data_IF_436017362367
#
_entry.id   IF_436017362367
#
_cell.length_a   1.000
_cell.length_b   1.000
_cell.length_c   1.000
_cell.angle_alpha   90.00
_cell.angle_beta   90.00
_cell.angle_gamma   90.00
#
_symmetry.space_group_name_H-M   'P 1'
#
loop_
_entity.id
_entity.type
_entity.pdbx_description
1 polymer ?
#
# COMPACT_ATOMS: atom_id res chain seq x y z
N UNK A 1 -23.67 -4.35 14.58
CA UNK A 1 -22.41 -3.55 14.59
C UNK A 1 -20.76 -4.22 14.27
N UNK A 2 -20.61 -5.68 15.00
CA UNK A 2 -19.68 -6.26 14.44
C UNK A 2 -19.84 -6.62 12.82
N UNK A 3 -21.25 -6.98 12.03
CA UNK A 3 -20.80 -7.00 10.85
C UNK A 3 -20.85 -5.75 9.73
N UNK A 4 -20.82 -4.38 10.16
CA UNK A 4 -20.82 -3.32 9.62
C UNK A 4 -18.79 -3.33 9.59
N UNK A 5 -18.45 -3.34 10.81
CA UNK A 5 -17.07 -2.83 10.78
C UNK A 5 -16.34 -3.93 10.40
N UNK A 6 -16.67 -4.94 10.58
CA UNK A 6 -15.70 -6.21 10.04
C UNK A 6 -16.06 -6.83 8.17
N UNK A 7 -17.51 -6.52 8.07
CA UNK A 7 -18.09 -7.34 7.08
C UNK A 7 -18.28 -6.43 5.92
N UNK A 8 -18.13 -4.90 6.51
CA UNK A 8 -18.30 -3.92 5.00
C UNK A 8 -17.36 -3.11 5.07
N UNK A 9 -16.70 -2.56 6.29
CA UNK A 9 -15.08 -1.39 6.55
C UNK A 9 -13.94 -2.21 6.21
N UNK A 10 -14.09 -3.03 7.06
CA UNK A 10 -13.03 -4.23 6.96
C UNK A 10 -12.61 -4.89 5.43
N UNK A 11 -13.61 -5.10 4.57
CA UNK A 11 -13.46 -5.80 3.60
C UNK A 11 -13.07 -4.79 2.29
N UNK A 12 -13.92 -3.35 2.62
CA UNK A 12 -13.31 -2.26 1.75
C UNK A 12 -11.70 -1.87 2.14
N UNK A 13 -11.18 -2.01 3.17
CA UNK A 13 -9.83 -1.65 3.35
C UNK A 13 -8.94 -2.85 2.83
N UNK A 14 -9.19 -4.06 3.31
CA UNK A 14 -8.88 -5.14 2.03
C UNK A 14 -7.93 -4.91 0.82
N UNK A 15 -9.46 -4.71 0.34
CA UNK A 15 -9.48 -4.37 -1.44
C UNK A 15 -9.04 -3.21 -1.27
N UNK A 16 -8.93 -2.54 -0.90
CA UNK A 16 -7.98 -1.34 -1.14
C UNK A 16 -6.08 -1.58 -1.09
N UNK A 17 -6.27 -2.29 0.36
CA UNK A 17 -4.76 -2.84 -0.28
C UNK A 17 -4.26 -3.94 -1.14
N UNK A 18 -5.07 -4.61 -1.40
CA UNK A 18 -4.98 -5.61 -2.50
C UNK A 18 -4.76 -4.70 -3.91
N UNK A 19 -5.82 -3.97 -3.98
CA UNK A 19 -5.56 -2.71 -5.21
C UNK A 19 -4.27 -2.03 -4.99
N UNK A 20 -3.47 -1.36 -4.32
CA UNK A 20 -2.44 -0.95 -4.32
C UNK A 20 -0.99 -1.66 -4.39
N UNK A 21 -1.41 -3.21 -3.59
CA UNK A 21 -1.11 -4.17 -4.37
C UNK A 21 -0.85 -4.52 -5.73
N UNK A 22 -1.61 -4.73 -6.36
CA UNK A 22 -1.78 -5.15 -7.70
C UNK A 22 -1.05 -3.91 -8.95
N UNK A 23 -1.52 -2.65 -8.37
CA UNK A 23 -1.20 -1.46 -9.01
C UNK A 23 0.07 -1.62 -9.04
N UNK A 24 1.35 -1.67 -8.16
CA UNK A 24 2.58 -1.55 -7.96
C UNK A 24 3.08 -2.78 -9.03
N UNK A 25 2.28 -3.83 -8.73
CA UNK A 25 2.71 -4.92 -9.47
C UNK A 25 2.91 -4.85 -10.93
N UNK A 26 1.83 -4.66 -11.56
CA UNK A 26 1.60 -4.08 -12.79
C UNK A 26 2.24 -2.86 -13.46
N UNK A 27 2.40 -1.89 -12.86
CA UNK A 27 3.12 -0.45 -13.09
C UNK A 27 4.69 -1.21 -13.38
N UNK A 28 5.66 -2.29 -12.54
CA UNK A 28 6.55 -2.84 -12.89
C UNK A 28 6.25 -4.35 -14.06
N UNK A 29 5.46 -4.17 -14.65
CA UNK A 29 5.34 -5.68 -15.74
C UNK A 29 4.59 -7.22 -15.33
N UNK A 30 4.43 -6.86 -13.99
CA UNK A 30 3.87 -8.43 -13.09
C UNK A 30 2.05 -7.96 -12.73
N UNK A 31 1.95 -8.06 -14.53
CA UNK A 31 -0.16 -8.11 -14.25
C UNK A 31 -0.39 -8.84 -13.68
N UNK A 32 -2.01 -8.90 -12.50
CA UNK A 32 -2.49 -9.70 -11.64
C UNK A 32 -2.87 -11.38 -12.60
N UNK A 33 -3.20 -11.33 -13.84
CA UNK A 33 -3.23 -12.10 -14.53
C UNK A 33 -2.05 -13.27 -14.37
N UNK A 34 -0.48 -13.00 -14.17
CA UNK A 34 0.26 -13.57 -14.55
C UNK A 34 0.84 -13.66 -13.27
N UNK A 35 0.31 -12.89 -12.09
CA UNK A 35 1.10 -13.32 -10.70
C UNK A 35 0.06 -14.77 -10.19
N UNK A 36 -0.45 -14.88 -10.72
CA UNK A 36 -1.39 -16.17 -10.27
C UNK A 36 -0.39 -17.41 -10.65
N UNK A 37 -0.21 -18.27 -9.37
CA UNK A 37 0.90 -19.50 -9.95
C UNK A 37 2.08 -18.95 -9.87
N UNK A 38 2.64 -17.82 -10.04
CA UNK A 38 4.14 -17.23 -9.81
C UNK A 38 4.98 -17.98 -8.70
N UNK A 39 4.06 -17.96 -7.63
CA UNK A 39 4.64 -18.15 -6.10
C UNK A 39 6.11 -18.92 -5.98
N UNK A 40 5.99 -20.09 -6.69
CA UNK A 40 6.96 -21.15 -6.71
C UNK A 40 8.20 -20.54 -7.45
N UNK A 41 7.90 -20.12 -8.61
CA UNK A 41 9.25 -19.48 -9.70
C UNK A 41 9.96 -17.79 -8.54
N UNK A 42 8.72 -17.49 -8.44
CA UNK A 42 9.33 -16.05 -7.70
C UNK A 42 10.10 -16.46 -6.41
N UNK A 43 9.70 -17.22 -5.52
CA UNK A 43 10.50 -17.71 -4.19
C UNK A 43 12.21 -18.30 -4.21
N UNK A 44 12.32 -19.00 -5.58
CA UNK A 44 12.89 -19.78 -5.93
C UNK A 44 14.54 -19.10 -6.38
N UNK A 45 15.07 -19.26 -5.58
CA UNK A 45 16.95 -18.50 -5.74
C UNK A 45 17.82 -18.77 -6.91
N UNK A 46 16.93 -19.88 -7.12
CA UNK A 46 18.08 -20.53 -8.25
C UNK A 46 17.65 -20.02 -9.78
N UNK A 47 16.61 -19.48 -9.96
CA UNK A 47 16.08 -19.12 -11.25
C UNK A 47 16.06 -17.48 -11.20
N UNK A 48 16.97 -16.89 -11.65
CA UNK A 48 17.44 -15.61 -12.22
C UNK A 48 16.76 -14.54 -13.32
N UNK A 49 15.85 -15.68 -14.07
CA UNK A 49 15.39 -15.24 -15.51
C UNK A 49 14.14 -15.17 -15.38
N UNK A 50 13.29 -14.77 -14.39
CA UNK A 50 11.55 -14.55 -14.29
C UNK A 50 11.49 -13.27 -15.35
N UNK A 51 10.43 -14.46 -16.36
CA UNK A 51 9.90 -13.22 -17.57
C UNK A 51 8.89 -12.50 -16.94
N UNK A 52 8.62 -11.06 -16.81
CA UNK A 52 7.51 -10.24 -16.55
C UNK A 52 6.70 -10.33 -17.97
N UNK A 53 5.61 -9.21 -18.00
CA UNK A 53 4.76 -9.45 -19.13
C UNK A 53 5.06 -8.48 -19.83
N UNK A 54 6.04 -8.11 -19.57
CA UNK A 54 6.65 -7.10 -20.93
C UNK A 54 7.85 -7.50 -21.93
N UNK A 55 8.39 -8.60 -21.29
CA UNK A 55 9.46 -9.52 -22.03
C UNK A 55 10.49 -9.27 -20.74
N UNK A 56 11.09 -8.52 -20.12
CA UNK A 56 12.15 -8.62 -19.34
C UNK A 56 12.33 -9.22 -18.36
N UNK A 57 13.44 -9.74 -18.11
CA UNK A 57 14.64 -11.14 -17.14
C UNK A 57 14.59 -10.07 -15.96
N UNK A 58 13.57 -10.81 -15.09
CA UNK A 58 13.80 -10.19 -13.24
C UNK A 58 14.89 -10.98 -12.56
N UNK A 59 15.71 -10.56 -11.71
CA UNK A 59 16.67 -11.28 -11.01
C UNK A 59 15.63 -11.45 -9.90
N UNK A 60 16.59 -12.63 -8.83
CA UNK A 60 15.85 -12.96 -7.29
C UNK A 60 15.87 -11.60 -6.38
N UNK A 61 17.30 -10.75 -6.68
CA UNK A 61 16.86 -9.64 -5.78
C UNK A 61 16.43 -8.75 -6.29
N UNK A 62 16.04 -8.02 -7.30
CA UNK A 62 14.99 -7.17 -8.00
C UNK A 62 13.43 -7.41 -7.83
N UNK A 63 13.61 -8.95 -8.02
CA UNK A 63 11.87 -9.31 -7.23
C UNK A 63 12.12 -9.25 -5.79
N UNK A 64 12.56 -9.06 -5.09
CA UNK A 64 12.35 -9.45 -3.59
C UNK A 64 12.38 -7.62 -2.72
N UNK A 65 13.33 -6.65 -3.61
CA UNK A 65 12.92 -5.57 -3.69
C UNK A 65 11.59 -5.35 -4.13
N UNK A 66 10.82 -5.38 -5.01
CA UNK A 66 9.85 -5.42 -5.80
C UNK A 66 8.59 -5.56 -4.55
N UNK A 67 8.70 -6.92 -4.29
CA UNK A 67 8.26 -7.91 -3.32
C UNK A 67 7.94 -7.18 -1.47
N UNK A 68 9.16 -6.34 -1.64
CA UNK A 68 9.37 -5.11 -0.12
C UNK A 68 8.47 -3.89 -0.22
N UNK A 69 8.96 -2.93 -2.35
CA UNK A 69 7.93 -2.32 -1.99
C UNK A 69 7.10 -2.01 -1.85
N UNK A 70 6.23 -3.48 -2.19
CA UNK A 70 4.46 -3.84 -2.38
C UNK A 70 4.22 -3.70 -0.90
N UNK A 71 5.08 -4.70 0.06
CA UNK A 71 4.30 -4.65 1.36
C UNK A 71 4.91 -3.32 1.98
N UNK A 72 5.32 -2.18 2.04
CA UNK A 72 5.40 -0.94 2.05
C UNK A 72 4.41 -0.38 1.66
N UNK A 73 3.70 -0.21 0.59
CA UNK A 73 2.67 0.37 0.09
C UNK A 73 1.44 -0.33 0.65
N UNK A 74 1.23 -1.63 0.37
CA UNK A 74 0.14 -2.13 1.44
C UNK A 74 -0.23 -1.34 2.55
N UNK A 75 1.00 -1.45 3.39
CA UNK A 75 0.99 -0.90 4.65
C UNK A 75 0.37 0.73 4.66
N UNK A 76 1.35 1.51 4.13
CA UNK A 76 1.07 2.78 3.64
C UNK A 76 -1.10 2.92 3.35
N UNK A 77 -1.36 1.97 2.01
CA UNK A 77 -2.79 2.19 1.64
C UNK A 77 -3.61 1.68 3.04
N UNK A 78 -3.07 0.89 3.54
CA UNK A 78 -4.10 0.63 5.06
C UNK A 78 -4.24 1.86 6.12
N UNK A 79 -2.94 2.68 6.05
CA UNK A 79 -2.89 4.06 6.81
C UNK A 79 -3.41 5.27 6.69
N UNK A 80 -3.88 4.99 4.88
CA UNK A 80 -4.61 5.85 4.48
C UNK A 80 -6.17 5.43 4.45
N UNK A 81 -6.71 4.53 4.49
CA UNK A 81 -8.21 4.40 4.99
C UNK A 81 -8.39 4.03 6.41
N UNK A 82 -7.44 3.83 7.35
CA UNK A 82 -7.72 4.04 8.61
C UNK A 82 -8.00 5.77 8.86
N UNK A 83 -7.76 6.76 7.88
CA UNK A 83 -8.09 8.01 8.35
C UNK A 83 -9.31 8.10 7.73
N UNK A 84 -10.11 7.49 6.93
CA UNK A 84 -11.06 7.60 6.41
C UNK A 84 -12.24 7.07 7.32
N UNK A 85 -11.76 5.70 7.74
CA UNK A 85 -12.55 4.99 8.66
C UNK A 85 -12.70 5.85 10.12
N UNK A 86 -11.50 7.04 10.36
CA UNK A 86 -11.33 7.82 11.77
C UNK A 86 -12.64 8.69 11.61
N UNK A 87 -12.60 9.01 10.30
CA UNK A 87 -13.66 10.31 9.66
C UNK A 87 -14.73 10.03 9.89
N UNK A 88 -15.16 8.90 9.21
CA UNK A 88 -16.58 8.40 9.21
C UNK A 88 -17.24 7.73 10.35
N UNK A 89 -16.13 6.93 11.46
CA UNK A 89 -16.73 6.63 13.30
C UNK A 89 -17.09 7.51 13.51
N UNK A 90 -16.46 8.67 13.50
CA UNK A 90 -17.10 10.29 14.28
C UNK A 90 -18.29 10.35 14.16
N UNK A 91 -19.13 10.03 12.93
CA UNK A 91 -20.29 10.27 12.93
C UNK A 91 -21.38 9.45 12.39
N UNK A 92 -22.23 8.90 13.36
CA UNK A 92 -23.23 7.66 13.35
C UNK A 92 -24.21 7.98 13.00
N UNK A 93 -24.72 9.54 13.19
CA UNK A 93 -26.15 9.23 12.46
C UNK A 93 -26.04 10.80 11.67
N UNK A 94 -25.61 11.69 12.71
CA UNK A 94 -25.08 13.01 11.69
C UNK A 94 -24.09 13.56 10.78
N UNK A 95 -24.78 14.26 9.87
CA UNK A 95 -23.50 14.47 8.77
C UNK A 95 -22.51 14.85 9.19
N UNK A 96 -21.09 14.69 8.38
CA UNK A 96 -19.79 15.66 9.12
C UNK A 96 -20.09 16.79 8.92
N UNK A 97 -20.86 17.25 7.86
CA UNK A 97 -20.75 18.95 7.66
C UNK A 97 -21.77 19.71 8.31
N UNK A 98 -22.52 19.13 9.28
CA UNK A 98 -23.70 20.04 10.15
C UNK A 98 -23.10 19.97 11.37
N UNK A 99 -22.23 18.55 11.62
CA UNK A 99 -21.57 18.23 13.30
C UNK A 99 -20.23 19.54 13.36
N UNK A 100 -19.73 19.96 12.44
CA UNK A 100 -18.15 20.51 13.18
C UNK A 100 -17.46 19.65 13.90
N UNK A 101 -16.17 19.95 13.56
CA UNK A 101 -14.61 19.21 13.67
C UNK A 101 -14.31 19.99 14.68
N UNK A 102 -14.83 20.31 16.10
CA UNK A 102 -14.36 20.95 17.25
C UNK A 102 -13.71 19.70 18.30
N UNK A 103 -13.98 18.55 17.90
CA UNK A 103 -13.04 17.40 18.84
C UNK A 103 -11.66 17.63 18.71
N UNK A 104 -11.19 18.60 19.22
CA UNK A 104 -9.42 18.46 19.65
C UNK A 104 -8.67 17.32 19.52
N UNK A 105 -9.43 16.11 20.08
CA UNK A 105 -8.51 15.05 20.66
C UNK A 105 -8.75 14.05 19.27
N UNK A 106 -9.42 14.31 18.48
CA UNK A 106 -9.75 13.50 17.11
C UNK A 106 -8.89 14.08 16.74
N UNK A 107 -8.48 15.43 16.44
CA UNK A 107 -7.84 16.36 15.31
C UNK A 107 -6.28 15.70 15.79
N UNK A 108 -6.06 15.99 17.65
CA UNK A 108 -4.87 15.56 17.43
C UNK A 108 -4.46 13.75 17.03
N UNK A 109 -5.34 13.01 17.07
CA UNK A 109 -5.13 11.51 16.62
C UNK A 109 -5.10 11.60 15.01
N UNK A 110 -5.61 12.45 14.29
CA UNK A 110 -5.35 12.44 12.79
C UNK A 110 -4.43 12.97 12.51
N UNK A 111 -3.65 14.11 13.18
CA UNK A 111 -2.20 14.70 12.88
C UNK A 111 -1.21 13.75 13.88
N UNK A 112 -1.31 13.63 14.50
CA UNK A 112 0.06 11.90 15.10
C UNK A 112 -0.12 10.89 13.85
N UNK A 113 -1.65 10.37 13.69
CA UNK A 113 -1.11 9.19 12.48
C UNK A 113 -0.57 9.41 11.15
N UNK A 114 -0.79 10.52 11.05
CA UNK A 114 -0.28 11.42 9.58
C UNK A 114 1.09 11.93 9.91
N UNK A 115 1.67 11.81 11.06
CA UNK A 115 3.38 12.55 11.44
C UNK A 115 3.85 11.19 11.64
N UNK A 116 3.41 9.76 11.97
CA UNK A 116 3.97 8.56 11.69
C UNK A 116 3.63 7.94 10.62
N UNK A 117 2.98 8.13 9.95
CA UNK A 117 2.99 7.47 8.27
C UNK A 117 3.97 8.02 7.50
N UNK A 118 3.74 9.86 8.01
CA UNK A 118 5.09 10.46 6.98
C UNK A 118 6.33 9.82 7.84
N UNK A 119 6.80 9.39 8.55
CA UNK A 119 7.86 9.32 9.91
C UNK A 119 8.60 8.04 9.05
N UNK A 120 7.48 6.82 9.06
CA UNK A 120 7.66 5.48 8.40
C UNK A 120 7.90 5.03 6.65
N UNK A 121 7.08 6.49 6.31
CA UNK A 121 7.67 6.46 4.71
C UNK A 121 9.05 7.02 4.54
N UNK A 122 9.23 8.22 5.35
CA UNK A 122 10.12 9.26 5.38
C UNK A 122 11.38 9.07 6.03
N UNK A 123 11.68 8.33 7.14
CA UNK A 123 12.66 8.01 8.24
C UNK A 123 13.70 6.86 7.54
N UNK A 124 14.79 7.29 6.72
CA UNK A 124 15.90 6.46 6.37
C UNK A 124 16.43 5.81 7.55
N UNK A 125 16.30 4.10 7.22
CA UNK A 125 17.00 3.92 7.85
C UNK A 125 15.61 2.04 8.48
N UNK A 126 14.32 2.24 8.20
CA UNK A 126 13.39 1.51 8.02
C UNK A 126 13.81 0.69 6.29
N UNK A 127 14.61 1.00 5.18
CA UNK A 127 15.47 0.07 4.44
C UNK A 127 15.99 -0.75 4.82
N UNK A 128 17.06 -0.58 6.01
CA UNK A 128 17.87 -1.88 6.91
C UNK A 128 17.27 -2.83 7.62
N UNK A 129 15.70 -2.30 8.68
CA UNK A 129 15.35 -2.63 9.60
C UNK A 129 14.35 -3.45 9.08
N UNK A 130 13.62 -3.06 8.28
CA UNK A 130 12.60 -4.11 7.41
C UNK A 130 12.06 -3.90 6.18
N UNK A 131 13.06 -4.01 5.16
CA UNK A 131 13.46 -3.85 3.74
C UNK A 131 12.58 -3.14 3.19
N UNK A 132 12.18 -1.97 3.40
CA UNK A 132 11.27 -0.91 2.67
C UNK A 132 11.26 -0.03 1.93
N UNK A 133 11.59 -0.45 0.50
CA UNK A 133 11.81 0.53 -0.16
C UNK A 133 11.01 1.83 -0.63
N UNK A 134 11.95 2.79 -1.07
CA UNK A 134 10.89 3.85 -0.79
C UNK A 134 10.18 4.31 -2.65
N UNK A 135 8.54 4.52 -2.02
CA UNK A 135 7.67 4.74 -2.90
C UNK A 135 7.24 5.94 -3.65
N UNK A 136 8.10 5.72 -5.23
CA UNK A 136 7.94 6.62 -5.81
C UNK A 136 6.60 7.35 -5.91
N UNK A 137 5.70 8.88 -5.72
CA UNK A 137 4.68 9.66 -5.88
C UNK A 137 4.89 9.45 -7.69
N UNK A 138 3.75 8.75 -7.69
CA UNK A 138 2.85 8.62 -9.47
C UNK A 138 3.00 10.24 -9.68
N UNK A 139 4.19 10.62 -10.14
CA UNK A 139 3.98 11.98 -11.05
C UNK A 139 3.80 11.29 -12.43
N UNK A 140 2.70 12.43 -13.14
CA UNK A 140 1.78 12.17 -14.38
C UNK A 140 2.82 12.84 -15.76
N UNK A 141 3.99 12.57 -15.74
CA UNK A 141 4.63 12.79 -16.55
C UNK A 141 6.04 12.34 -16.89
N UNK A 142 5.99 11.07 -17.19
CA UNK A 142 6.77 10.42 -18.02
C UNK A 142 6.82 8.90 -18.39
N UNK A 143 6.05 7.93 -19.22
CA UNK A 143 6.79 6.80 -19.71
C UNK A 143 7.94 6.70 -19.67
N UNK A 144 8.50 5.22 -19.09
CA UNK A 144 9.67 4.78 -18.95
C UNK A 144 10.66 5.22 -18.37
N UNK A 145 11.41 4.20 -17.69
CA UNK A 145 13.14 4.28 -17.10
C UNK A 145 12.81 3.84 -15.41
N UNK A 146 12.69 2.41 -15.25
CA UNK A 146 13.52 1.66 -14.40
C UNK A 146 14.32 2.55 -13.59
N UNK A 147 13.91 1.81 -12.22
CA UNK A 147 14.22 1.75 -10.88
C UNK A 147 13.35 2.66 -9.91
#
# INVERSE_FOLDING_TARGET
>A
LISLAYGQIGMIQASAGFFTYFWIMADNGFYPSRLIQLRAQWDSRAFNSLEDSYGQEWTYANRKILEYTCQTAYFVSIVVVQWADLIISKTRRNSLVQQGMSNWTLNFGLVFETILAAFMCYCPGLDKGLRMYGLRFVSLSHPTGVF
#
